data_IF_221068219441
#
_entry.id   IF_221068219441
#
_cell.length_a   1.000
_cell.length_b   1.000
_cell.length_c   1.000
_cell.angle_alpha   90.00
_cell.angle_beta   90.00
_cell.angle_gamma   90.00
#
_symmetry.space_group_name_H-M   'P 1'
#
loop_
_entity.id
_entity.type
_entity.pdbx_description
1 polymer ?
#
# COMPACT_ATOMS: atom_id res chain seq x y z
N UNK A 1 -8.15 13.04 12.09
CA UNK A 1 -7.29 12.80 10.77
C UNK A 1 -6.04 12.52 11.16
N UNK A 2 -5.76 11.03 10.53
CA UNK A 2 -4.88 9.87 10.52
C UNK A 2 -4.65 10.10 8.95
N UNK A 3 -3.06 10.47 9.07
CA UNK A 3 -2.29 10.37 8.04
C UNK A 3 -1.34 8.98 8.44
N UNK A 4 -1.47 8.58 8.00
CA UNK A 4 -0.73 7.04 8.05
C UNK A 4 0.21 6.96 7.02
N UNK A 5 1.61 7.54 7.26
CA UNK A 5 2.57 7.36 6.03
C UNK A 5 3.10 5.95 5.72
N UNK A 6 2.51 5.07 4.78
CA UNK A 6 2.58 3.64 5.16
C UNK A 6 3.65 3.21 3.76
N UNK A 7 5.13 3.50 3.70
CA UNK A 7 6.17 3.49 2.93
C UNK A 7 6.13 1.66 2.35
N UNK A 8 5.60 0.79 3.19
CA UNK A 8 5.80 -0.26 2.56
C UNK A 8 4.20 -0.85 2.67
N UNK A 9 3.51 -0.85 1.90
CA UNK A 9 2.13 -1.71 1.48
C UNK A 9 2.42 -2.52 0.41
N UNK A 10 2.07 -3.46 0.40
CA UNK A 10 2.08 -4.25 -0.95
C UNK A 10 0.61 -3.77 -1.29
N UNK A 11 0.57 -4.14 -2.99
CA UNK A 11 -1.35 -4.54 -3.31
C UNK A 11 -1.27 -5.33 -4.31
N UNK A 12 -2.40 -6.32 -3.82
CA UNK A 12 -2.88 -7.74 -4.87
C UNK A 12 -4.42 -7.26 -5.14
N UNK A 13 -4.47 -7.70 -6.21
CA UNK A 13 -6.30 -8.32 -6.57
C UNK A 13 -6.98 -8.53 -6.15
N UNK A 14 -6.53 -9.60 -5.00
CA UNK A 14 -7.19 -10.76 -4.71
C UNK A 14 -6.67 -10.54 -2.87
N UNK A 15 -7.70 -11.15 -2.03
CA UNK A 15 -7.89 -11.14 -0.82
C UNK A 15 -6.42 -12.23 -0.39
N UNK A 16 -5.14 -11.77 0.14
CA UNK A 16 -4.06 -12.48 0.17
C UNK A 16 -3.82 -12.79 1.81
N UNK A 17 -4.18 -12.04 2.43
CA UNK A 17 -4.55 -12.70 3.91
C UNK A 17 -5.56 -11.79 4.84
N UNK A 18 -5.39 -12.23 6.20
CA UNK A 18 -6.99 -11.76 6.83
C UNK A 18 -6.57 -10.32 7.32
N UNK A 19 -5.52 -9.67 7.40
CA UNK A 19 -5.41 -8.80 7.37
C UNK A 19 -5.36 -7.75 6.43
N UNK A 20 -5.38 -7.73 5.15
CA UNK A 20 -5.59 -7.36 4.05
C UNK A 20 -6.95 -6.01 4.23
N UNK A 21 -6.53 -5.27 4.04
CA UNK A 21 -7.27 -4.37 3.78
C UNK A 21 -8.32 -3.99 2.30
N UNK A 22 -9.32 -3.77 1.97
CA UNK A 22 -10.09 -3.62 0.63
C UNK A 22 -9.99 -1.98 0.63
N UNK A 23 -9.33 -1.54 -0.42
CA UNK A 23 -9.19 -0.22 -1.03
C UNK A 23 -9.27 0.04 -2.14
N UNK A 24 -10.15 1.23 -2.23
CA UNK A 24 -10.59 1.97 -3.98
C UNK A 24 -9.03 2.75 -4.63
N UNK A 25 -8.45 2.28 -5.82
CA UNK A 25 -7.34 3.23 -6.21
C UNK A 25 -8.20 4.36 -6.50
N UNK A 26 -7.00 5.38 -5.75
CA UNK A 26 -7.73 6.87 -6.46
C UNK A 26 -7.00 7.68 -7.23
N UNK A 27 -5.80 7.01 -7.14
CA UNK A 27 -5.09 7.75 -8.21
C UNK A 27 -3.30 7.16 -8.34
N UNK A 28 -3.14 7.17 -9.41
CA UNK A 28 -1.44 6.50 -9.17
C UNK A 28 -0.46 7.70 -10.77
N UNK A 29 0.76 7.64 -10.13
CA UNK A 29 1.94 8.45 -10.70
C UNK A 29 3.77 7.62 -10.70
N UNK A 30 3.89 7.39 -11.95
CA UNK A 30 4.99 7.23 -12.46
C UNK A 30 6.16 7.98 -11.99
N UNK A 31 7.17 7.79 -11.33
CA UNK A 31 8.83 8.43 -10.91
C UNK A 31 9.45 7.71 -10.80
N UNK A 32 9.98 7.44 -12.47
CA UNK A 32 11.52 6.41 -11.92
C UNK A 32 11.23 5.16 -12.18
N UNK A 33 11.27 4.49 -12.17
CA UNK A 33 11.36 2.84 -11.99
C UNK A 33 10.08 2.61 -10.49
N UNK A 34 9.51 3.54 -9.71
CA UNK A 34 8.73 3.36 -8.74
C UNK A 34 7.41 4.28 -9.57
N UNK A 35 6.18 3.53 -8.72
CA UNK A 35 4.80 4.06 -9.51
C UNK A 35 4.27 4.03 -8.10
N UNK A 36 3.40 5.32 -7.69
CA UNK A 36 3.10 5.32 -6.25
C UNK A 36 1.90 5.49 -6.57
N UNK A 37 1.03 4.93 -5.37
CA UNK A 37 -0.35 4.38 -5.55
C UNK A 37 -1.18 5.12 -4.75
N UNK A 38 -2.25 6.38 -4.54
CA UNK A 38 -2.98 6.03 -3.83
C UNK A 38 -4.69 5.46 -3.94
N UNK A 39 -4.79 5.33 -2.59
CA UNK A 39 -6.19 3.86 -2.35
C UNK A 39 -6.72 5.04 -1.49
N UNK A 40 -8.35 4.97 -1.32
CA UNK A 40 -8.94 4.96 -0.20
C UNK A 40 -9.29 4.15 0.14
N UNK A 41 -9.50 3.71 1.42
CA UNK A 41 -10.09 2.34 2.48
C UNK A 41 -11.05 2.39 1.99
N UNK A 42 -12.05 1.01 1.94
CA UNK A 42 -13.13 0.89 2.00
C UNK A 42 -13.92 1.19 3.12
N UNK A 43 -15.07 1.76 3.04
CA UNK A 43 -16.18 1.98 4.09
C UNK A 43 -15.28 3.37 5.07
N UNK A 44 -14.26 3.58 4.80
CA UNK A 44 -13.80 5.13 5.40
C UNK A 44 -13.60 6.02 4.53
N UNK A 45 -13.21 7.27 5.34
CA UNK A 45 -12.52 8.72 4.54
C UNK A 45 -10.70 8.79 4.85
N UNK A 46 -10.59 6.93 5.20
CA UNK A 46 -9.08 7.33 5.25
C UNK A 46 -8.12 6.70 4.02
N UNK A 47 -7.06 7.58 3.58
CA UNK A 47 -6.55 7.53 2.39
C UNK A 47 -5.08 6.22 2.67
N UNK A 48 -4.63 5.71 2.01
CA UNK A 48 -3.59 5.04 2.09
C UNK A 48 -2.45 5.58 0.46
N UNK A 49 -1.17 5.42 0.61
CA UNK A 49 -0.34 5.14 -0.14
C UNK A 49 0.76 4.18 -0.01
N UNK A 50 0.46 3.22 -1.50
CA UNK A 50 1.85 2.31 -1.80
C UNK A 50 2.69 2.34 -2.82
N UNK A 51 3.92 2.72 -2.49
CA UNK A 51 5.01 2.59 -3.60
C UNK A 51 5.36 1.10 -4.28
N UNK A 52 5.05 0.37 -5.56
CA UNK A 52 5.36 -0.72 -6.23
C UNK A 52 6.21 -0.10 -7.23
N UNK A 53 7.10 -1.62 -7.71
CA UNK A 53 7.51 -1.18 -9.28
C UNK A 53 7.06 -1.24 -9.98
N UNK A 54 7.12 -0.08 -11.14
CA UNK A 54 6.64 -0.05 -12.62
C UNK A 54 6.30 -1.58 -12.75
N UNK A 55 6.99 -2.49 -12.97
CA UNK A 55 6.80 -3.72 -13.16
C UNK A 55 5.79 -4.48 -12.51
N UNK A 56 5.49 -4.38 -11.36
CA UNK A 56 4.73 -4.78 -10.19
C UNK A 56 2.88 -3.60 -11.18
N UNK A 57 3.30 -2.96 -11.32
CA UNK A 57 2.19 -2.31 -11.71
C UNK A 57 1.70 -2.48 -13.09
N UNK A 58 2.35 -2.79 -13.81
CA UNK A 58 1.97 -3.61 -14.95
C UNK A 58 1.83 -4.96 -14.80
N UNK A 59 1.95 -5.38 -14.13
CA UNK A 59 1.80 -6.62 -13.75
C UNK A 59 -0.03 -7.20 -13.36
N UNK A 60 -0.05 -6.47 -12.23
CA UNK A 60 -1.47 -5.99 -11.55
C UNK A 60 -2.53 -5.59 -12.60
N UNK A 61 -1.95 -4.63 -13.45
CA UNK A 61 -3.27 -3.73 -14.30
C UNK A 61 -3.99 -3.60 -13.88
N UNK A 62 -3.72 -2.65 -12.42
CA UNK A 62 -4.89 -2.09 -11.74
C UNK A 62 -4.90 -0.45 -12.42
N UNK A 63 -6.49 -0.09 -12.41
CA UNK A 63 -6.93 0.89 -12.70
C UNK A 63 -7.15 1.54 -11.70
N UNK A 64 -7.18 3.35 -11.80
CA UNK A 64 -8.05 4.15 -11.05
C UNK A 64 -9.47 3.88 -11.18
N UNK A 65 -10.39 3.88 -9.75
CA UNK A 65 -11.57 3.38 -9.49
C UNK A 65 -11.73 1.91 -8.88
N UNK A 66 -10.73 1.17 -9.36
CA UNK A 66 -10.50 -0.58 -9.54
C UNK A 66 -10.82 -0.44 -7.75
N UNK A 67 -11.10 -1.69 -7.43
CA UNK A 67 -11.16 -2.07 -5.73
C UNK A 67 -9.85 -3.34 -5.84
N UNK A 68 -9.03 -2.95 -4.73
CA UNK A 68 -7.90 -4.08 -4.64
C UNK A 68 -7.39 -4.30 -2.88
N UNK A 69 -6.78 -4.86 -2.55
CA UNK A 69 -6.29 -5.56 -1.10
C UNK A 69 -4.85 -4.73 -0.96
N UNK A 70 -5.05 -4.08 0.28
CA UNK A 70 -3.53 -3.40 0.05
C UNK A 70 -2.82 -4.05 2.01
N UNK A 71 -1.81 -4.41 1.89
CA UNK A 71 -1.40 -5.19 3.22
C UNK A 71 0.12 -5.10 3.72
N UNK A 72 0.96 -4.58 5.28
CA UNK A 72 2.43 -4.11 5.42
C UNK A 72 3.20 -5.30 4.86
N UNK A 73 4.25 -5.08 3.97
CA UNK A 73 5.27 -5.84 3.28
C UNK A 73 6.12 -6.31 4.24
N UNK A 74 5.62 -6.36 5.30
CA UNK A 74 6.84 -7.11 6.71
C UNK A 74 6.71 -5.73 7.31
N UNK A 75 6.54 -5.84 8.21
CA UNK A 75 6.89 -5.38 9.58
C UNK A 75 7.78 -5.82 10.15
N UNK A 76 9.35 -4.91 9.86
CA UNK A 76 10.56 -5.51 9.95
C UNK A 76 10.07 -4.67 11.11
N UNK A 77 9.54 -4.68 12.76
CA UNK A 77 10.04 -4.76 13.83
C UNK A 77 11.79 -4.56 13.92
N UNK A 78 12.05 -3.27 13.72
CA UNK A 78 13.18 -2.85 13.88
C UNK A 78 12.78 -3.00 15.71
N UNK A 79 13.39 -4.10 16.60
CA UNK A 79 13.64 -4.12 17.45
C UNK A 79 14.83 -3.11 17.85
N UNK A 80 14.77 -1.77 18.48
CA UNK A 80 16.21 -1.20 18.32
C UNK A 80 17.05 -2.39 19.11
N UNK A 81 17.66 -3.15 18.74
CA UNK A 81 18.94 -2.95 19.59
C UNK A 81 19.96 -2.38 20.26
N UNK A 82 19.43 -2.48 21.83
CA UNK A 82 20.25 -1.33 22.51
C UNK A 82 19.97 0.11 22.35
N UNK A 83 18.91 0.29 24.14
CA UNK A 83 19.66 1.42 24.60
C UNK A 83 19.72 0.88 26.35
N UNK A 84 20.88 0.26 26.59
CA UNK A 84 21.14 0.22 27.78
C UNK A 84 21.07 1.93 28.27
N UNK A 85 20.24 1.89 29.40
CA UNK A 85 20.19 2.69 30.50
C UNK A 85 21.15 1.94 31.66
#
# INVERSE_FOLDING_TARGET
MGYVRPHHLSIDRTKQSIDAIPAKVTYSHAVGPVVYVELKRDGTDEYLEAEISKEQFRQLGIQTGEFVYVHPREVKVFIPEDFVI
#
